data_IF_280626164574
#
_entry.id   IF_280626164574
#
_cell.length_a   1.000
_cell.length_b   1.000
_cell.length_c   1.000
_cell.angle_alpha   90.00
_cell.angle_beta   90.00
_cell.angle_gamma   90.00
#
_symmetry.space_group_name_H-M   'P 1'
#
loop_
_entity.id
_entity.type
_entity.pdbx_description
1 polymer ?
#
# COMPACT_ATOMS: atom_id res chain seq x y z
N UNK A 1 -28.43 -0.70 -5.76
CA UNK A 1 -27.01 -0.67 -5.97
C UNK A 1 -25.85 -1.32 -5.36
N UNK A 2 -25.26 -2.10 -5.88
CA UNK A 2 -24.21 -2.94 -4.85
C UNK A 2 -22.66 -2.41 -5.77
N UNK A 3 -21.93 -2.29 -4.23
CA UNK A 3 -20.75 -1.54 -4.21
C UNK A 3 -19.66 -2.60 -4.80
N UNK A 4 -18.65 -1.93 -5.19
CA UNK A 4 -17.62 -3.01 -5.57
C UNK A 4 -16.77 -4.06 -4.85
N UNK A 5 -17.35 -3.25 -3.36
CA UNK A 5 -17.11 -3.71 -2.33
C UNK A 5 -17.90 -5.09 -1.92
N UNK A 6 -19.33 -4.70 -1.79
CA UNK A 6 -20.08 -5.96 -1.86
C UNK A 6 -19.73 -7.17 -2.88
N UNK A 7 -19.30 -6.85 -4.21
CA UNK A 7 -19.00 -7.96 -5.35
C UNK A 7 -17.58 -8.70 -4.78
N UNK A 8 -16.44 -7.94 -4.49
CA UNK A 8 -15.55 -8.55 -3.92
C UNK A 8 -15.19 -9.07 -2.61
N UNK A 9 -16.25 -8.73 -1.58
CA UNK A 9 -16.35 -9.02 -0.21
C UNK A 9 -17.43 -9.95 0.17
N UNK A 10 -18.53 -10.05 -0.97
CA UNK A 10 -19.69 -10.75 -0.68
C UNK A 10 -21.07 -9.79 -0.03
N UNK A 11 -22.12 -9.65 -0.28
CA UNK A 11 -22.86 -8.82 0.62
C UNK A 11 -23.35 -9.32 2.01
N UNK A 12 -23.10 -8.32 2.86
CA UNK A 12 -23.21 -8.54 4.14
C UNK A 12 -24.50 -8.68 4.52
N UNK A 13 -25.24 -10.07 4.58
CA UNK A 13 -26.77 -10.22 4.77
C UNK A 13 -26.96 -10.15 6.52
N UNK A 14 -26.05 -10.68 7.35
CA UNK A 14 -25.98 -10.97 8.56
C UNK A 14 -26.25 -9.74 9.35
N UNK A 15 -27.00 -9.10 10.58
CA UNK A 15 -27.02 -7.90 10.90
C UNK A 15 -26.95 -8.41 12.38
N UNK A 16 -26.33 -9.26 13.02
CA UNK A 16 -26.14 -9.78 14.15
C UNK A 16 -26.20 -8.55 15.33
N UNK A 17 -27.57 -8.58 15.89
CA UNK A 17 -27.83 -7.30 17.24
C UNK A 17 -27.25 -8.11 18.33
N UNK A 18 -26.27 -8.30 18.76
CA UNK A 18 -26.07 -8.92 20.15
C UNK A 18 -26.63 -7.85 21.47
N UNK A 19 -27.93 -8.08 21.77
CA UNK A 19 -28.10 -7.85 22.94
C UNK A 19 -28.08 -8.66 23.64
N UNK A 20 -26.54 -8.44 24.45
CA UNK A 20 -26.58 -9.71 26.28
C UNK A 20 -26.21 -8.07 27.22
N UNK A 21 -27.34 -7.37 27.27
CA UNK A 21 -27.15 -7.34 28.84
C UNK A 21 -26.93 -8.54 29.61
N UNK A 22 -26.06 -8.49 30.09
CA UNK A 22 -25.96 -9.98 31.34
C UNK A 22 -24.50 -9.30 32.48
N UNK A 23 -24.77 -9.66 33.37
CA UNK A 23 -23.92 -9.21 34.55
C UNK A 23 -22.64 -9.59 35.03
N UNK A 24 -21.93 -8.12 35.47
CA UNK A 24 -21.07 -8.61 36.21
C UNK A 24 -19.95 -10.08 36.58
N UNK A 25 -18.69 -9.61 36.67
CA UNK A 25 -17.89 -9.83 37.55
C UNK A 25 -16.18 -9.78 37.75
N UNK A 26 -15.87 -8.46 38.65
CA UNK A 26 -14.94 -7.47 38.97
C UNK A 26 -13.98 -8.48 39.83
N UNK A 27 -13.12 -9.19 39.00
CA UNK A 27 -12.15 -9.52 39.90
C UNK A 27 -10.45 -9.26 39.94
N UNK A 28 -10.55 -7.98 40.88
CA UNK A 28 -9.11 -7.55 41.08
C UNK A 28 -8.31 -8.48 42.05
N UNK A 29 -7.21 -8.71 41.23
CA UNK A 29 -6.10 -9.65 42.13
C UNK A 29 -4.64 -8.51 42.25
N UNK A 30 -4.37 -8.46 42.91
CA UNK A 30 -3.52 -7.30 43.70
C UNK A 30 -2.03 -8.31 43.73
N UNK A 31 -1.02 -8.13 43.15
CA UNK A 31 0.09 -8.08 44.06
C UNK A 31 1.74 -7.91 43.66
N UNK A 32 2.59 -7.14 43.64
CA UNK A 32 3.47 -7.06 43.66
C UNK A 32 4.60 -7.95 42.47
N UNK A 33 5.65 -7.25 42.07
CA UNK A 33 6.47 -7.08 42.46
C UNK A 33 8.06 -7.36 41.09
N UNK A 34 8.98 -6.15 40.99
CA UNK A 34 10.08 -6.49 41.16
C UNK A 34 11.03 -6.46 39.60
N UNK A 35 11.65 -5.74 39.08
CA UNK A 35 13.23 -5.07 39.21
C UNK A 35 13.79 -5.33 38.00
N UNK A 36 14.54 -4.27 37.09
CA UNK A 36 15.30 -3.76 36.72
C UNK A 36 16.00 -4.59 34.82
N UNK A 37 16.88 -4.03 34.44
CA UNK A 37 17.03 -3.09 33.99
C UNK A 37 16.65 -2.52 32.45
N UNK A 38 16.98 -1.46 31.93
CA UNK A 38 17.49 -0.87 30.54
C UNK A 38 18.80 -1.66 30.03
N UNK A 39 18.60 -2.39 29.21
CA UNK A 39 19.37 -2.29 28.41
C UNK A 39 19.32 -2.47 26.82
N UNK A 40 19.78 -1.09 26.53
CA UNK A 40 19.82 -0.96 24.61
C UNK A 40 21.13 -2.05 23.95
N UNK A 41 20.11 -2.85 23.34
CA UNK A 41 20.76 -3.71 22.93
C UNK A 41 19.29 -3.37 21.35
N UNK A 42 20.07 -2.68 19.97
CA UNK A 42 19.49 -3.00 18.79
C UNK A 42 19.57 -4.63 18.43
N UNK A 43 18.88 -5.05 18.22
CA UNK A 43 19.05 -6.62 17.25
C UNK A 43 19.82 -5.93 15.87
N UNK A 44 20.73 -6.59 15.77
CA UNK A 44 21.48 -6.46 14.49
C UNK A 44 20.55 -7.41 13.79
N UNK A 45 20.16 -6.98 12.17
CA UNK A 45 19.72 -7.49 10.89
C UNK A 45 20.28 -9.23 11.20
N UNK A 46 19.38 -10.14 11.79
CA UNK A 46 19.50 -11.46 11.54
C UNK A 46 18.95 -12.12 10.18
N UNK A 47 20.00 -11.76 9.48
CA UNK A 47 19.81 -12.83 8.69
C UNK A 47 19.50 -14.67 8.97
N UNK A 48 18.35 -14.85 9.24
CA UNK A 48 17.70 -16.27 9.67
C UNK A 48 17.31 -17.16 8.40
N UNK A 49 18.31 -16.79 7.50
CA UNK A 49 17.98 -18.26 6.98
C UNK A 49 18.24 -19.72 7.66
N UNK A 50 16.61 -19.96 7.75
CA UNK A 50 16.50 -21.08 8.87
C UNK A 50 15.62 -21.68 8.92
N UNK A 51 15.77 -22.67 7.55
CA UNK A 51 15.44 -23.90 6.98
C UNK A 51 15.11 -24.97 8.30
N UNK A 52 13.42 -25.03 8.69
CA UNK A 52 13.62 -26.04 10.15
C UNK A 52 13.39 -25.79 11.21
N UNK A 53 12.55 -24.49 11.61
CA UNK A 53 11.57 -24.16 12.80
C UNK A 53 10.20 -23.94 12.38
N UNK A 54 9.50 -24.48 12.95
CA UNK A 54 8.00 -24.44 12.80
C UNK A 54 7.50 -22.57 12.80
N UNK A 55 7.87 -21.72 11.68
CA UNK A 55 7.88 -20.60 11.70
C UNK A 55 6.72 -20.18 11.57
N UNK A 56 5.10 -21.56 10.73
CA UNK A 56 4.09 -21.25 10.27
C UNK A 56 3.23 -21.39 10.99
N UNK A 57 3.27 -21.38 12.74
CA UNK A 57 2.11 -21.63 13.59
C UNK A 57 2.50 -20.79 14.77
N UNK A 58 1.53 -20.50 15.66
CA UNK A 58 1.58 -19.45 16.90
C UNK A 58 2.53 -18.18 17.17
N UNK A 59 2.59 -17.50 17.92
CA UNK A 59 2.71 -16.17 17.61
C UNK A 59 4.31 -15.46 17.34
N UNK A 60 4.76 -16.36 16.99
CA UNK A 60 6.53 -16.42 16.09
C UNK A 60 5.77 -16.28 14.81
N UNK A 61 5.13 -16.87 14.02
CA UNK A 61 4.09 -17.22 12.87
C UNK A 61 3.63 -15.89 12.46
N UNK A 62 2.60 -15.63 13.75
CA UNK A 62 1.99 -13.88 13.69
C UNK A 62 2.76 -13.14 13.05
N UNK A 63 4.40 -13.00 13.97
CA UNK A 63 5.25 -12.27 13.96
C UNK A 63 6.30 -12.34 12.33
N UNK A 64 6.25 -13.13 12.01
CA UNK A 64 6.76 -13.27 10.77
C UNK A 64 5.65 -12.61 9.56
N UNK A 65 4.69 -13.30 9.48
CA UNK A 65 3.38 -12.78 8.43
C UNK A 65 2.97 -11.84 8.80
N UNK A 66 2.90 -10.88 9.74
CA UNK A 66 2.86 -9.66 10.03
C UNK A 66 4.22 -8.36 9.18
N UNK A 67 5.80 -9.29 9.36
CA UNK A 67 6.90 -8.63 8.65
C UNK A 67 6.88 -8.77 7.14
N UNK A 68 6.40 -9.91 6.96
CA UNK A 68 6.15 -10.10 5.16
C UNK A 68 5.18 -9.25 4.69
N UNK A 69 3.82 -9.06 5.45
CA UNK A 69 3.00 -8.23 5.11
C UNK A 69 3.62 -6.81 4.83
N UNK A 70 4.36 -6.35 5.75
CA UNK A 70 4.94 -5.00 5.83
C UNK A 70 5.96 -4.84 4.19
N UNK A 71 6.66 -5.59 4.30
CA UNK A 71 7.59 -5.91 3.09
C UNK A 71 6.77 -5.82 1.69
N UNK A 72 5.58 -6.63 1.74
CA UNK A 72 5.19 -6.70 0.35
C UNK A 72 4.03 -5.80 0.22
N UNK A 73 3.72 -4.91 1.60
CA UNK A 73 2.76 -3.36 1.17
C UNK A 73 3.40 -2.66 0.68
N UNK A 74 5.47 -2.79 0.89
CA UNK A 74 6.22 -1.78 0.59
C UNK A 74 6.29 -2.12 -0.75
N UNK A 75 6.61 -3.44 -1.22
CA UNK A 75 6.64 -3.44 -2.65
C UNK A 75 5.41 -3.23 -3.83
N UNK A 76 4.56 -3.60 -3.48
CA UNK A 76 2.85 -3.14 -3.82
C UNK A 76 3.13 -2.40 -4.23
N UNK A 77 3.51 -0.92 -3.12
CA UNK A 77 3.10 0.29 -3.81
C UNK A 77 3.82 0.91 -4.38
N UNK A 78 5.41 0.73 -4.49
CA UNK A 78 6.07 1.03 -5.54
C UNK A 78 5.76 0.21 -7.01
N UNK A 79 5.23 -1.24 -6.81
CA UNK A 79 5.19 -1.61 -8.58
C UNK A 79 3.40 -0.76 -8.77
N UNK A 80 3.02 -0.68 -8.16
CA UNK A 80 1.86 0.16 -8.02
C UNK A 80 2.17 1.75 -8.67
N UNK A 81 3.05 2.31 -8.51
CA UNK A 81 3.46 3.78 -8.62
C UNK A 81 4.20 3.52 -10.89
N UNK A 82 5.20 2.47 -10.92
CA UNK A 82 5.52 1.90 -11.83
C UNK A 82 4.59 1.70 -12.68
N UNK A 83 3.68 0.59 -12.26
CA UNK A 83 2.59 0.78 -13.77
C UNK A 83 1.63 1.80 -13.91
N UNK A 84 1.26 2.83 -12.77
CA UNK A 84 0.71 4.48 -12.87
C UNK A 84 1.41 5.06 -14.06
N UNK A 85 2.76 4.86 -13.33
CA UNK A 85 2.93 5.88 -14.82
C UNK A 85 3.92 5.63 -15.96
N UNK A 86 3.64 3.94 -15.98
CA UNK A 86 3.66 3.38 -17.34
C UNK A 86 2.14 3.44 -18.15
N UNK A 87 1.40 3.80 -17.41
CA UNK A 87 0.02 3.65 -17.78
C UNK A 87 -0.11 4.98 -18.27
N UNK A 88 0.60 6.11 -17.18
CA UNK A 88 0.37 7.86 -17.68
C UNK A 88 0.95 8.47 -18.90
N UNK A 89 2.21 7.55 -19.27
CA UNK A 89 3.24 7.78 -20.40
C UNK A 89 2.58 7.03 -21.51
N UNK A 90 1.70 5.82 -21.60
CA UNK A 90 1.34 5.47 -22.74
C UNK A 90 -0.65 6.22 -23.03
N UNK A 91 -0.85 6.93 -21.94
CA UNK A 91 -1.85 7.16 -22.50
C UNK A 91 -1.89 8.86 -22.79
N UNK A 92 -0.99 9.32 -21.75
CA UNK A 92 -0.41 11.10 -22.37
C UNK A 92 -0.12 10.99 -23.83
N UNK A 93 0.89 9.97 -24.68
CA UNK A 93 0.75 9.95 -25.84
C UNK A 93 -0.50 9.88 -26.72
N UNK A 94 -1.27 9.35 -26.49
CA UNK A 94 -2.79 9.18 -27.24
C UNK A 94 -3.43 10.48 -27.20
N UNK A 95 -3.01 11.22 -26.18
CA UNK A 95 -4.14 12.48 -25.89
C UNK A 95 -3.29 13.40 -25.89
N UNK A 96 -3.52 14.22 -26.91
CA UNK A 96 -2.19 15.50 -26.75
C UNK A 96 -3.06 16.49 -26.67
N UNK A 97 -2.84 17.82 -25.58
CA UNK A 97 -3.41 18.48 -24.93
C UNK A 97 -3.45 19.98 -26.19
N UNK A 98 -4.55 20.58 -26.30
CA UNK A 98 -4.99 22.13 -27.23
C UNK A 98 -3.65 22.43 -26.78
N UNK A 99 -2.96 23.01 -25.87
CA UNK A 99 -2.10 23.75 -25.65
C UNK A 99 -0.27 23.06 -26.54
N UNK A 100 -0.58 21.71 -26.97
CA UNK A 100 0.69 20.75 -27.55
C UNK A 100 0.29 21.32 -29.06
N UNK A 101 -0.92 21.57 -29.36
CA UNK A 101 -1.73 21.91 -31.02
C UNK A 101 -1.34 23.26 -31.23
N UNK A 102 -1.23 24.43 -30.57
CA UNK A 102 -1.07 25.59 -30.42
C UNK A 102 0.29 25.88 -30.58
N UNK A 103 1.10 25.34 -29.49
CA UNK A 103 2.63 25.12 -29.76
C UNK A 103 3.30 24.80 -31.58
N UNK A 104 2.46 23.81 -31.41
CA UNK A 104 3.59 23.37 -32.54
C UNK A 104 2.93 23.66 -34.01
N UNK A 105 1.56 24.44 -34.11
CA UNK A 105 1.44 25.36 -34.81
C UNK A 105 2.08 26.78 -35.03
N UNK A 106 2.37 27.05 -34.00
CA UNK A 106 3.36 28.19 -33.85
C UNK A 106 4.80 27.43 -34.63
N UNK A 107 5.15 26.77 -34.13
CA UNK A 107 6.76 26.31 -34.61
C UNK A 107 6.61 26.15 -36.12
N UNK A 108 5.52 25.51 -36.36
CA UNK A 108 5.21 24.82 -38.02
C UNK A 108 5.31 26.35 -38.54
N UNK A 109 4.57 27.76 -38.07
CA UNK A 109 4.84 28.80 -38.92
C UNK A 109 5.60 29.47 -38.77
N UNK A 110 6.44 29.57 -37.86
CA UNK A 110 8.04 30.11 -37.69
C UNK A 110 8.86 28.89 -38.51
N UNK A 111 8.82 27.64 -38.65
CA UNK A 111 9.45 27.22 -39.65
C UNK A 111 9.32 27.48 -41.00
N UNK A 112 8.29 27.52 -41.19
CA UNK A 112 7.62 28.27 -42.79
C UNK A 112 7.65 29.36 -43.25
N UNK A 113 7.83 30.56 -42.43
CA UNK A 113 8.48 31.75 -42.15
C UNK A 113 9.81 31.78 -42.76
N UNK A 114 10.79 31.31 -42.18
CA UNK A 114 12.13 30.50 -41.84
C UNK A 114 12.54 30.50 -43.22
N UNK A 115 11.58 29.64 -44.42
CA UNK A 115 11.88 28.66 -45.30
C UNK A 115 11.52 29.91 -46.24
N UNK A 116 10.25 30.51 -45.89
CA UNK A 116 9.93 31.71 -47.22
C UNK A 116 10.70 32.78 -47.15
N UNK A 117 11.63 32.90 -45.86
CA UNK A 117 12.49 34.28 -45.97
C UNK A 117 13.72 33.80 -46.83
N UNK A 118 14.18 32.74 -46.85
CA UNK A 118 15.04 32.46 -47.43
C UNK A 118 15.03 32.14 -48.91
N UNK A 119 13.90 32.31 -49.42
CA UNK A 119 13.74 32.52 -51.08
C UNK A 119 13.74 34.50 -51.22
#
# INVERSE_FOLDING_TARGET
MTTLDDKLLGEKLQYYYSTSEDEDSDHEDKDRGRGAPASSSTPAEAELAGEGISVNTGPKGVINDWRRFKQLETEQREEQCREMERLIKKLSMSCRSHLDEEEEQQKQKDLQEKISGKM
#
